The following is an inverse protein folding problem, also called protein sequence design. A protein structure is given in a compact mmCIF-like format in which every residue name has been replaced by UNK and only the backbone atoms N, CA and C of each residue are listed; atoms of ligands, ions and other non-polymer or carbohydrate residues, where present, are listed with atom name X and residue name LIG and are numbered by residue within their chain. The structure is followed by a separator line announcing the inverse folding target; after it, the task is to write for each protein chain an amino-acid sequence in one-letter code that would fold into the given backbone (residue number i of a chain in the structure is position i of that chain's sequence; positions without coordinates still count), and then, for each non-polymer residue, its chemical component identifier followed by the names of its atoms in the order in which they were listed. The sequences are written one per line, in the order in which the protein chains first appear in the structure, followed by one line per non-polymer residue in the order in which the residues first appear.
data_IF_996824786681
#
_entry.id   IF_996824786681
#
_cell.length_a   1.000
_cell.length_b   1.000
_cell.length_c   1.000
_cell.angle_alpha   90.00
_cell.angle_beta   90.00
_cell.angle_gamma   90.00
#
_symmetry.space_group_name_H-M   'P 1'
#
loop_
_entity.id
_entity.type
_entity.pdbx_description
1 polymer ?
#
# COMPACT_ATOMS: atom_id res chain seq x y z
N UNK A 1 -5.42 29.24 8.97
CA UNK A 1 -5.70 28.18 10.00
C UNK A 1 -5.86 27.46 10.57
N UNK A 2 -6.56 26.60 11.10
CA UNK A 2 -7.93 26.22 11.87
C UNK A 2 -7.85 26.62 12.99
N UNK A 3 -8.86 27.35 13.86
CA UNK A 3 -9.04 27.50 15.25
C UNK A 3 -8.42 26.42 15.93
N UNK A 4 -7.69 26.44 17.18
CA UNK A 4 -7.61 25.90 18.13
C UNK A 4 -8.57 26.01 19.24
N UNK A 5 -9.53 24.87 19.01
CA UNK A 5 -10.98 24.69 20.33
C UNK A 5 -10.55 24.09 21.77
N UNK A 6 -10.83 24.66 22.91
CA UNK A 6 -10.49 24.24 24.11
C UNK A 6 -11.96 24.27 24.95
N UNK A 7 -11.27 22.52 25.23
CA UNK A 7 -12.88 22.35 25.60
C UNK A 7 -12.69 21.31 27.01
N UNK A 8 -13.77 21.24 27.90
CA UNK A 8 -13.68 20.57 29.59
C UNK A 8 -13.97 18.92 29.17
N UNK A 9 -14.53 18.82 30.06
CA UNK A 9 -15.42 17.27 29.76
C UNK A 9 -16.78 17.31 29.78
N UNK A 10 -17.21 16.28 28.79
CA UNK A 10 -18.82 16.41 28.00
C UNK A 10 -20.21 16.82 29.24
N UNK A 11 -19.80 16.95 30.28
CA UNK A 11 -21.32 17.19 31.07
C UNK A 11 -20.15 18.60 32.07
N UNK A 12 -19.97 19.41 31.13
CA UNK A 12 -18.96 20.86 32.05
C UNK A 12 -20.20 21.41 33.26
N UNK A 13 -18.49 21.07 33.94
CA UNK A 13 -18.68 21.71 35.65
C UNK A 13 -18.55 23.05 35.28
N UNK A 14 -18.62 24.37 36.28
CA UNK A 14 -18.14 25.28 36.38
C UNK A 14 -16.49 25.82 36.15
N UNK A 15 -15.98 25.05 36.63
CA UNK A 15 -14.49 24.49 36.53
C UNK A 15 -13.93 24.15 35.31
N UNK A 16 -15.00 23.20 34.82
CA UNK A 16 -14.57 23.24 33.60
C UNK A 16 -14.83 24.24 32.17
N UNK A 17 -15.79 25.28 32.76
CA UNK A 17 -16.37 26.02 31.75
C UNK A 17 -15.06 27.19 31.93
N UNK A 18 -14.86 27.71 33.33
CA UNK A 18 -13.67 28.86 33.60
C UNK A 18 -12.62 28.29 33.06
N UNK A 19 -12.20 27.11 33.30
CA UNK A 19 -10.83 26.71 32.99
C UNK A 19 -10.70 26.78 31.42
N UNK A 20 -11.60 26.21 30.46
CA UNK A 20 -11.58 26.16 29.21
C UNK A 20 -11.29 28.10 28.65
N UNK A 21 -12.11 28.95 29.28
CA UNK A 21 -12.27 30.45 28.72
C UNK A 21 -10.58 31.09 29.02
N UNK A 22 -10.77 30.60 30.58
CA UNK A 22 -8.80 30.78 30.73
C UNK A 22 -7.63 30.36 30.19
N UNK A 23 -8.15 29.11 29.44
CA UNK A 23 -6.66 28.26 28.56
C UNK A 23 -6.88 28.91 27.33
N UNK A 24 -7.72 29.01 26.65
CA UNK A 24 -8.31 29.81 25.36
C UNK A 24 -7.42 31.11 25.49
N UNK A 25 -7.88 32.01 26.57
CA UNK A 25 -7.60 33.30 26.66
C UNK A 25 -6.16 33.45 26.69
N UNK A 26 -5.55 32.63 27.39
CA UNK A 26 -3.62 32.22 27.44
C UNK A 26 -3.14 31.99 26.13
N UNK A 27 -3.80 31.22 25.29
CA UNK A 27 -3.18 30.63 24.36
C UNK A 27 -3.20 31.90 23.11
N UNK A 28 -4.17 32.76 23.46
CA UNK A 28 -4.62 33.79 22.65
C UNK A 28 -3.44 34.77 22.26
N UNK A 29 -3.40 35.08 24.24
CA UNK A 29 -1.75 35.84 24.51
C UNK A 29 -0.83 35.44 23.81
N UNK A 30 -0.44 34.15 23.93
CA UNK A 30 0.69 33.64 23.37
C UNK A 30 0.98 33.50 21.56
N UNK A 31 -0.37 34.55 21.03
CA UNK A 31 -0.37 34.28 19.28
C UNK A 31 -1.17 33.05 18.59
N UNK A 32 -1.81 32.34 19.67
CA UNK A 32 -2.31 31.40 19.01
C UNK A 32 -3.59 31.38 18.83
N UNK A 33 -4.63 31.24 17.53
CA UNK A 33 -5.65 31.21 17.21
C UNK A 33 -6.39 30.09 18.32
N UNK A 34 -7.27 30.75 19.32
CA UNK A 34 -7.70 29.90 20.05
C UNK A 34 -9.22 30.11 20.49
N UNK A 35 -10.29 29.44 20.80
CA UNK A 35 -11.35 29.44 21.25
C UNK A 35 -11.99 28.50 22.14
N UNK A 36 -12.62 29.06 23.09
CA UNK A 36 -13.02 28.64 24.14
C UNK A 36 -14.42 27.40 23.50
N UNK A 37 -14.77 26.09 24.07
CA UNK A 37 -15.60 25.18 23.66
C UNK A 37 -16.38 24.85 24.80
N UNK A 38 -17.40 24.58 24.58
CA UNK A 38 -18.06 23.73 25.52
C UNK A 38 -19.18 22.11 25.24
N UNK A 39 -18.72 21.29 25.76
CA UNK A 39 -19.57 19.90 25.25
C UNK A 39 -20.79 19.58 25.87
N UNK A 40 -21.32 20.77 26.39
CA UNK A 40 -22.60 20.79 27.52
C UNK A 40 -23.26 22.23 27.79
N UNK A 41 -24.62 22.08 28.01
CA UNK A 41 -25.17 23.31 28.53
C UNK A 41 -24.28 23.72 30.04
N UNK A 42 -23.98 25.17 30.10
CA UNK A 42 -23.87 25.62 31.54
C UNK A 42 -24.98 25.23 32.71
N UNK A 43 -24.84 24.91 33.92
CA UNK A 43 -25.79 24.46 35.23
C UNK A 43 -25.45 26.33 35.43
N UNK A 44 -27.37 25.89 35.97
CA UNK A 44 -27.56 27.85 36.34
C UNK A 44 -27.01 28.22 37.33
N UNK A 45 -25.99 28.12 38.29
CA UNK A 45 -24.85 28.21 38.89
C UNK A 45 -23.83 28.99 38.31
N UNK A 46 -23.11 28.01 37.12
CA UNK A 46 -22.47 28.67 36.14
C UNK A 46 -22.65 29.28 35.47
N UNK A 47 -24.24 29.70 35.03
CA UNK A 47 -24.58 30.68 33.95
C UNK A 47 -24.90 32.13 34.84
N UNK A 48 -25.72 31.97 36.04
CA UNK A 48 -25.18 33.07 36.96
C UNK A 48 -23.42 33.40 37.07
N UNK A 49 -23.24 33.07 37.13
CA UNK A 49 -21.13 33.21 37.74
C UNK A 49 -20.93 34.26 36.36
N UNK A 50 -21.07 33.31 35.02
CA UNK A 50 -20.58 33.87 33.49
C UNK A 50 -21.16 35.55 33.73
N UNK A 51 -22.82 35.43 33.79
CA UNK A 51 -23.73 37.07 33.90
C UNK A 51 -22.99 37.51 34.61
N UNK A 52 -22.53 37.39 35.69
CA UNK A 52 -22.16 38.56 37.41
C UNK A 52 -20.77 39.11 37.00
N UNK A 53 -19.93 38.19 36.36
CA UNK A 53 -18.68 38.80 35.71
C UNK A 53 -18.44 39.00 34.42
N UNK A 54 -19.83 39.37 33.66
CA UNK A 54 -19.94 39.45 32.14
C UNK A 54 -19.49 38.77 30.62
N UNK A 55 -18.76 37.69 31.50
CA UNK A 55 -18.73 36.44 30.29
C UNK A 55 -20.23 35.67 29.44
N UNK A 56 -19.79 35.57 28.36
CA UNK A 56 -20.86 34.92 27.35
C UNK A 56 -19.98 33.27 27.81
N UNK A 57 -21.35 32.32 27.61
CA UNK A 57 -21.01 31.27 27.31
C UNK A 57 -20.57 30.57 26.32
N UNK A 58 -19.09 29.88 26.93
CA UNK A 58 -18.32 29.38 25.31
C UNK A 58 -19.57 28.74 24.57
N UNK A 59 -18.68 28.33 23.49
CA UNK A 59 -19.56 28.08 22.09
C UNK A 59 -19.93 26.52 22.37
N UNK A 60 -21.06 25.76 21.99
CA UNK A 60 -21.32 24.74 22.01
C UNK A 60 -20.49 23.75 21.28
N UNK A 61 -19.96 22.82 21.48
CA UNK A 61 -19.91 21.83 20.27
C UNK A 61 -20.35 20.58 20.85
N UNK A 62 -20.60 19.20 19.61
CA UNK A 62 -21.06 18.26 19.37
C UNK A 62 -20.16 17.46 20.27
N UNK A 63 -18.91 17.50 19.44
CA UNK A 63 -17.80 16.28 19.16
C UNK A 63 -16.55 16.82 19.62
N UNK A 64 -15.65 16.49 20.55
CA UNK A 64 -14.34 16.59 20.73
C UNK A 64 -13.49 15.30 20.66
N UNK A 65 -14.43 14.13 19.86
CA UNK A 65 -13.52 12.14 19.28
C UNK A 65 -12.50 13.48 18.62
N UNK A 66 -11.28 12.86 18.49
CA UNK A 66 -10.36 12.72 17.82
C UNK A 66 -10.51 11.99 16.45
N UNK A 67 -10.49 12.88 15.68
CA UNK A 67 -10.31 11.62 14.00
C UNK A 67 -8.93 11.89 13.64
N UNK A 68 -9.37 10.10 12.60
CA UNK A 68 -8.14 9.27 11.89
C UNK A 68 -7.62 10.85 11.49
N UNK A 69 -8.04 11.90 10.77
CA UNK A 69 -7.08 12.87 10.10
C UNK A 69 -6.07 13.43 11.29
N UNK A 70 -6.29 13.54 12.17
CA UNK A 70 -5.51 14.34 13.11
C UNK A 70 -4.41 13.23 13.82
N UNK A 71 -4.55 11.77 13.14
CA UNK A 71 -3.34 10.96 14.04
C UNK A 71 -2.08 11.14 13.02
N UNK A 72 -1.36 11.40 13.23
CA UNK A 72 0.56 11.30 12.40
C UNK A 72 0.14 9.96 11.98
N UNK A 73 0.29 9.54 10.43
CA UNK A 73 0.43 8.05 9.70
C UNK A 73 1.36 8.29 8.86
N UNK A 74 1.93 6.91 9.28
CA UNK A 74 3.35 6.62 8.26
C UNK A 74 3.08 6.93 6.75
N UNK A 75 3.58 7.32 5.85
CA UNK A 75 3.90 7.29 4.41
C UNK A 75 3.34 5.86 4.01
N UNK A 76 2.03 5.70 3.13
CA UNK A 76 1.88 4.09 2.63
C UNK A 76 2.86 3.96 1.25
N UNK A 77 3.23 2.71 1.46
CA UNK A 77 4.09 2.69 0.34
C UNK A 77 3.01 1.98 -1.43
N UNK A 78 3.09 3.20 -2.15
CA UNK A 78 2.15 2.79 -3.41
C UNK A 78 2.72 2.12 -4.57
N UNK A 79 2.10 1.39 -4.98
CA UNK A 79 2.61 1.04 -6.46
C UNK A 79 1.74 0.63 -7.13
N UNK A 80 1.79 0.65 -8.71
CA UNK A 80 0.95 -0.05 -10.12
C UNK A 80 0.32 -1.33 -9.82
N UNK A 81 -0.38 -1.89 -10.36
CA UNK A 81 -0.56 -3.30 -11.21
C UNK A 81 0.17 -4.11 -11.92
N UNK A 82 1.46 -3.35 -12.00
CA UNK A 82 2.13 -3.57 -13.43
C UNK A 82 3.34 -4.15 -12.37
N UNK A 83 3.55 -4.14 -10.64
CA UNK A 83 4.56 -4.59 -10.04
C UNK A 83 4.36 -5.71 -10.03
N UNK A 84 5.87 -6.08 -10.03
CA UNK A 84 6.12 -7.90 -10.25
C UNK A 84 5.92 -8.60 -8.78
N UNK A 85 5.97 -9.76 -8.62
CA UNK A 85 6.05 -10.22 -6.88
C UNK A 85 7.92 -9.98 -6.68
N UNK A 86 8.73 -10.57 -7.33
CA UNK A 86 10.29 -9.87 -6.50
C UNK A 86 10.17 -8.55 -6.10
N UNK A 87 9.70 -7.38 -7.06
CA UNK A 87 9.46 -6.34 -6.90
C UNK A 87 9.18 -5.88 -5.57
N UNK A 88 7.75 -6.31 -5.43
CA UNK A 88 6.99 -6.02 -4.51
C UNK A 88 7.35 -6.37 -2.94
N UNK A 89 8.35 -7.93 -3.00
CA UNK A 89 9.23 -8.61 -1.83
C UNK A 89 10.51 -7.63 -1.77
N UNK A 90 11.27 -7.12 -2.77
CA UNK A 90 12.55 -6.58 -2.61
C UNK A 90 11.66 -5.09 -2.19
N UNK A 91 10.34 -4.14 -2.06
CA UNK A 91 10.08 -3.27 -1.64
C UNK A 91 9.79 -3.19 0.22
N UNK A 92 8.97 -4.55 0.09
CA UNK A 92 8.59 -4.85 1.70
C UNK A 92 9.79 -5.05 2.43
N UNK A 93 11.19 -5.83 2.21
CA UNK A 93 12.46 -6.35 2.81
C UNK A 93 12.90 -4.74 3.07
N UNK A 94 12.65 -3.85 2.23
CA UNK A 94 13.38 -2.62 2.19
C UNK A 94 12.72 -1.36 3.58
N UNK A 95 12.01 -1.82 3.44
CA UNK A 95 11.37 -0.67 4.73
C UNK A 95 10.63 -1.41 5.92
N UNK A 96 10.25 -0.86 7.40
CA UNK A 96 9.57 -1.34 8.10
C UNK A 96 8.19 -1.80 8.01
N UNK A 97 7.21 -1.19 7.18
CA UNK A 97 6.38 -1.14 6.94
C UNK A 97 6.01 -2.67 6.11
N UNK A 98 4.74 -3.38 6.33
CA UNK A 98 5.04 -4.89 5.99
C UNK A 98 4.13 -5.32 5.18
N UNK A 99 3.22 -3.84 4.36
CA UNK A 99 2.06 -3.73 3.00
C UNK A 99 2.60 -2.75 2.57
N UNK A 100 1.83 -3.08 0.80
CA UNK A 100 1.64 -1.99 -0.31
C UNK A 100 0.62 -2.02 -0.72
N UNK A 101 0.19 -0.71 -0.59
CA UNK A 101 -0.77 -0.09 -1.51
C UNK A 101 -1.06 -0.20 -3.19
N UNK A 102 -1.70 -1.25 -3.23
CA UNK A 102 -1.68 -0.96 -5.18
C UNK A 102 -2.91 -0.08 -5.42
N UNK A 103 -2.19 1.06 -6.31
CA UNK A 103 -3.53 1.86 -7.01
C UNK A 103 -3.25 2.34 -8.24
N UNK A 104 -4.34 2.47 -8.60
CA UNK A 104 -4.64 3.18 -10.30
C UNK A 104 -3.71 3.94 -10.41
N UNK A 105 -3.92 5.52 -12.21
CA UNK A 105 -2.98 5.83 -12.23
C UNK A 105 -4.02 7.52 -11.78
N UNK A 106 -4.81 7.25 -10.64
CA UNK A 106 -5.40 8.10 -10.23
C UNK A 106 -5.25 8.10 -8.74
N UNK A 107 -4.07 6.88 -8.30
CA UNK A 107 -4.04 7.32 -7.17
C UNK A 107 -5.11 6.58 -6.14
N UNK A 108 -6.05 5.64 -6.76
CA UNK A 108 -7.03 4.77 -5.89
C UNK A 108 -6.93 3.64 -5.92
N UNK A 109 -7.44 2.94 -4.31
CA UNK A 109 -6.59 1.70 -4.21
C UNK A 109 -7.33 1.09 -4.79
N UNK A 110 -6.27 -0.13 -5.18
CA UNK A 110 -7.12 -1.32 -5.96
C UNK A 110 -6.89 -2.29 -4.96
N UNK A 111 -6.24 -2.42 -4.39
CA UNK A 111 -6.02 -3.47 -3.60
C UNK A 111 -4.60 -3.19 -2.05
N UNK A 112 -4.57 -4.34 -1.26
CA UNK A 112 -3.18 -4.17 -0.12
C UNK A 112 -2.30 -5.39 -0.85
N UNK A 113 -1.50 -5.51 -1.02
CA UNK A 113 -0.34 -6.75 -0.70
C UNK A 113 0.38 -6.79 0.62
N UNK A 114 0.31 -7.75 1.20
CA UNK A 114 1.41 -8.09 2.11
C UNK A 114 2.45 -9.23 1.80
N UNK A 115 3.37 -9.67 2.87
CA UNK A 115 4.15 -10.43 2.80
C UNK A 115 3.02 -11.54 2.83
N UNK A 116 2.34 -11.82 3.95
CA UNK A 116 1.25 -13.02 3.94
C UNK A 116 0.50 -13.61 3.02
N UNK A 117 0.36 -12.74 2.02
CA UNK A 117 0.09 -13.06 0.55
C UNK A 117 0.71 -13.80 -0.35
N UNK A 118 2.79 -13.06 -0.43
CA UNK A 118 3.67 -13.75 -0.79
C UNK A 118 4.15 -15.08 -0.30
N UNK A 119 3.74 -15.30 1.02
CA UNK A 119 3.60 -17.24 1.47
C UNK A 119 3.26 -17.92 0.90
N UNK A 120 1.46 -17.17 0.90
CA UNK A 120 0.68 -18.29 0.91
C UNK A 120 0.66 -19.15 -0.97
N UNK A 121 1.13 -17.56 -1.80
CA UNK A 121 1.49 -18.10 -2.95
C UNK A 121 2.93 -19.09 -2.86
N UNK A 122 3.77 -18.88 -2.12
CA UNK A 122 4.75 -20.16 -2.69
C UNK A 122 4.40 -21.50 -1.93
N UNK A 123 3.65 -21.45 -0.98
CA UNK A 123 3.04 -22.65 0.01
C UNK A 123 2.06 -23.52 -1.33
N UNK A 124 1.27 -22.53 -1.75
CA UNK A 124 0.38 -23.08 -2.90
C UNK A 124 1.30 -24.32 -3.92
N UNK A 125 0.24 -25.29 -4.12
CA UNK A 125 1.12 -26.24 -5.19
C UNK A 125 0.90 -26.10 -6.14
N UNK A 126 1.55 -26.71 -7.25
CA UNK A 126 2.28 -26.41 -8.64
C UNK A 126 1.09 -25.93 -10.03
N UNK A 127 -0.41 -26.29 -9.95
CA UNK A 127 -1.14 -25.74 -10.57
C UNK A 127 -1.87 -24.44 -10.27
N UNK A 128 -2.22 -23.39 -9.36
CA UNK A 128 -1.81 -22.20 -8.91
C UNK A 128 -1.02 -21.63 -9.75
N UNK A 129 0.66 -21.90 -9.66
CA UNK A 129 1.51 -21.23 -10.07
C UNK A 129 1.83 -21.08 -11.74
N UNK A 130 1.96 -22.19 -12.17
CA UNK A 130 1.73 -22.29 -13.68
C UNK A 130 0.58 -21.38 -14.49
N UNK A 131 -1.36 -21.33 -13.56
CA UNK A 131 -1.94 -20.19 -14.12
C UNK A 131 -1.35 -19.12 -14.02
N UNK A 132 -0.51 -18.71 -12.84
CA UNK A 132 -0.01 -17.39 -12.42
C UNK A 132 0.92 -17.05 -13.74
N UNK A 133 2.12 -17.71 -13.76
CA UNK A 133 3.00 -17.86 -14.81
C UNK A 133 2.55 -17.11 -16.08
N UNK A 134 1.59 -17.81 -16.69
CA UNK A 134 0.99 -17.90 -17.91
C UNK A 134 0.60 -16.55 -18.01
N UNK A 135 0.07 -15.49 -16.84
CA UNK A 135 -0.05 -14.33 -16.60
C UNK A 135 1.11 -13.74 -17.31
N UNK A 136 2.24 -13.68 -17.01
CA UNK A 136 3.49 -13.10 -16.42
C UNK A 136 4.02 -12.17 -18.21
N UNK A 137 4.30 -11.39 -18.24
CA UNK A 137 4.49 -10.08 -19.11
C UNK A 137 6.04 -10.66 -20.17
N UNK A 138 6.51 -10.96 -20.86
CA UNK A 138 7.77 -10.63 -21.30
C UNK A 138 9.20 -9.53 -20.55
N UNK A 139 8.29 -8.59 -20.36
CA UNK A 139 8.79 -7.29 -19.90
C UNK A 139 8.99 -7.43 -18.23
N UNK A 140 7.82 -7.95 -17.34
CA UNK A 140 7.91 -8.21 -16.12
C UNK A 140 9.14 -9.63 -15.83
N UNK A 141 9.18 -10.19 -16.78
CA UNK A 141 10.09 -11.70 -16.72
C UNK A 141 11.76 -10.99 -16.98
N UNK A 142 11.99 -9.88 -17.99
CA UNK A 142 13.42 -9.48 -18.35
C UNK A 142 13.72 -8.55 -17.07
N UNK A 143 12.58 -8.08 -16.39
CA UNK A 143 13.08 -6.50 -15.36
C UNK A 143 13.18 -7.70 -14.02
N UNK A 144 12.73 -8.87 -14.02
CA UNK A 144 12.64 -9.42 -12.90
C UNK A 144 14.10 -10.40 -12.88
N UNK A 145 14.70 -10.33 -13.72
CA UNK A 145 15.71 -11.56 -14.13
C UNK A 145 17.02 -10.43 -14.70
N UNK A 146 16.60 -9.18 -14.68
CA UNK A 146 17.89 -8.13 -15.39
C UNK A 146 18.22 -8.59 -16.35
N UNK A 147 17.82 -9.41 -17.42
CA UNK A 147 18.13 -10.04 -18.84
C UNK A 147 17.78 -8.73 -20.28
N UNK A 148 18.57 -9.34 -20.92
CA UNK A 148 18.13 -8.68 -22.13
C UNK A 148 17.77 -9.09 -23.43
N UNK A 149 16.90 -9.03 -24.11
CA UNK A 149 16.58 -8.97 -25.47
C UNK A 149 17.41 -9.76 -26.58
N UNK A 150 17.20 -10.64 -26.57
CA UNK A 150 18.01 -10.94 -28.11
C UNK A 150 17.45 -10.52 -29.38
N UNK A 151 16.31 -11.10 -29.01
CA UNK A 151 15.25 -11.44 -30.31
C UNK A 151 13.93 -11.46 -29.44
N UNK A 152 12.97 -10.55 -30.12
CA UNK A 152 11.54 -10.33 -29.63
C UNK A 152 10.74 -11.02 -30.45
N UNK A 153 9.64 -11.11 -30.11
CA UNK A 153 8.42 -12.18 -31.08
C UNK A 153 6.92 -11.24 -30.54
N UNK A 154 6.51 -10.61 -31.66
CA UNK A 154 5.46 -9.95 -31.30
C UNK A 154 4.42 -11.01 -30.68
N UNK A 155 4.61 -12.33 -30.83
CA UNK A 155 3.80 -13.24 -30.20
C UNK A 155 4.10 -13.88 -29.16
N UNK A 156 3.95 -13.43 -27.91
CA UNK A 156 4.24 -14.15 -26.39
C UNK A 156 3.32 -14.96 -26.00
N UNK A 157 3.05 -15.86 -25.95
CA UNK A 157 2.17 -16.92 -24.94
C UNK A 157 2.41 -17.72 -23.98
N UNK A 158 2.96 -17.67 -23.18
CA UNK A 158 3.69 -18.73 -22.21
C UNK A 158 2.46 -19.75 -21.88
N UNK A 159 2.17 -21.06 -22.20
CA UNK A 159 2.10 -22.33 -21.28
C UNK A 159 1.46 -21.97 -19.20
N UNK A 160 2.66 -21.43 -18.95
CA UNK A 160 2.92 -21.18 -17.37
C UNK A 160 3.74 -22.47 -17.22
N UNK A 161 4.21 -23.07 -18.32
CA UNK A 161 5.22 -24.07 -17.63
C UNK A 161 6.64 -23.87 -18.15
N UNK A 162 7.56 -23.99 -16.85
CA UNK A 162 9.21 -23.75 -16.59
C UNK A 162 9.46 -25.07 -17.34
N UNK A 163 10.07 -25.22 -17.98
CA UNK A 163 11.36 -26.28 -18.49
C UNK A 163 13.03 -25.84 -18.18
N UNK A 164 13.81 -26.33 -17.37
CA UNK A 164 14.88 -26.49 -16.93
C UNK A 164 15.66 -27.56 -17.71
N UNK A 165 17.22 -27.35 -17.66
CA UNK A 165 17.99 -28.65 -18.48
C UNK A 165 17.98 -29.14 -19.16
N UNK A 166 16.81 -28.84 -20.77
CA UNK A 166 16.53 -29.26 -21.50
C UNK A 166 17.65 -30.59 -22.09
N UNK A 167 17.01 -31.42 -23.10
CA UNK A 167 18.22 -32.80 -23.39
C UNK A 167 17.54 -32.61 -25.26
N UNK A 168 18.88 -33.28 -25.65
CA UNK A 168 18.50 -33.54 -27.21
C UNK A 168 17.47 -34.73 -27.08
N UNK A 169 17.48 -35.60 -26.17
CA UNK A 169 16.61 -36.51 -26.48
C UNK A 169 15.61 -36.32 -25.89
N UNK A 170 14.55 -35.05 -25.55
CA UNK A 170 13.45 -34.64 -25.59
C UNK A 170 12.40 -34.82 -25.95
N UNK A 171 11.34 -35.21 -25.89
CA UNK A 171 10.05 -34.76 -27.06
C UNK A 171 10.18 -33.29 -27.39
N UNK A 172 9.94 -33.03 -28.54
CA UNK A 172 9.94 -31.63 -29.21
C UNK A 172 7.98 -31.39 -28.46
N UNK A 173 7.78 -32.11 -28.08
CA UNK A 173 6.25 -31.43 -27.88
C UNK A 173 6.43 -30.79 -26.24
N UNK A 174 6.88 -31.21 -25.73
CA UNK A 174 7.34 -30.69 -24.13
C UNK A 174 7.57 -29.29 -23.80
N UNK A 175 8.36 -28.72 -24.96
CA UNK A 175 8.61 -27.26 -25.23
C UNK A 175 7.99 -26.52 -25.87
N UNK A 176 6.91 -26.75 -26.52
CA UNK A 176 5.73 -25.87 -27.32
C UNK A 176 4.86 -25.44 -25.94
N UNK A 177 5.46 -23.58 -26.54
CA UNK A 177 4.27 -22.75 -26.02
C UNK A 177 5.15 -23.01 -24.52
N UNK A 178 6.32 -23.08 -23.48
CA UNK A 178 7.03 -23.19 -22.68
C UNK A 178 8.22 -22.36 -22.56
N UNK A 179 8.41 -22.62 -21.20
CA UNK A 179 9.22 -21.04 -20.66
C UNK A 179 10.32 -22.05 -20.85
N UNK A 180 12.06 -22.10 -21.15
CA UNK A 180 12.66 -22.86 -21.39
C UNK A 180 14.17 -22.48 -20.55
N UNK A 181 14.73 -22.91 -19.39
CA UNK A 181 15.72 -22.34 -19.02
C UNK A 181 16.94 -23.14 -19.76
N UNK A 182 17.67 -22.49 -20.61
CA UNK A 182 19.24 -23.19 -20.86
C UNK A 182 20.15 -22.13 -20.75
N UNK A 183 21.40 -23.38 -21.37
CA UNK A 183 23.12 -22.82 -20.66
C UNK A 183 23.56 -22.12 -22.19
N UNK A 184 24.34 -21.68 -22.12
CA UNK A 184 25.39 -21.61 -23.16
C UNK A 184 25.74 -22.82 -23.97
N UNK A 185 24.03 -23.45 -24.85
CA UNK A 185 24.88 -24.35 -25.52
C UNK A 185 23.98 -24.00 -27.06
N UNK A 186 24.78 -23.83 -27.78
CA UNK A 186 23.48 -23.51 -29.03
C UNK A 186 22.98 -24.39 -29.71
N UNK A 187 23.52 -26.24 -29.43
CA UNK A 187 22.54 -26.96 -30.43
C UNK A 187 21.21 -27.14 -29.41
N UNK A 188 21.42 -27.06 -28.28
CA UNK A 188 19.82 -27.58 -27.39
C UNK A 188 19.48 -25.61 -27.37
N UNK A 189 19.74 -24.58 -27.28
CA UNK A 189 18.98 -23.08 -27.56
C UNK A 189 18.41 -23.60 -29.23
N UNK A 190 18.83 -24.35 -29.91
CA UNK A 190 18.31 -24.43 -31.74
C UNK A 190 17.19 -25.10 -31.29
N UNK A 191 17.58 -26.73 -30.74
CA UNK A 191 16.44 -27.46 -30.99
C UNK A 191 15.03 -27.34 -29.63
N UNK A 192 15.25 -26.41 -28.55
CA UNK A 192 14.44 -25.74 -28.19
C UNK A 192 13.11 -24.44 -28.92
N UNK A 193 14.08 -23.72 -29.50
CA UNK A 193 13.52 -22.92 -30.24
C UNK A 193 12.66 -23.87 -31.30
N UNK A 194 13.07 -24.48 -31.96
CA UNK A 194 12.47 -25.48 -33.51
C UNK A 194 11.30 -26.15 -32.62
N UNK A 195 11.59 -26.05 -31.47
CA UNK A 195 10.27 -27.11 -30.67
C UNK A 195 9.23 -26.25 -30.22
N UNK A 196 9.18 -25.32 -30.34
CA UNK A 196 8.27 -24.18 -29.97
C UNK A 196 8.49 -23.69 -28.94
N UNK A 197 9.64 -23.22 -28.63
CA UNK A 197 9.24 -22.47 -27.28
C UNK A 197 8.77 -20.85 -26.64
N UNK A 198 8.01 -20.81 -26.25
CA UNK A 198 7.61 -19.36 -26.41
C UNK A 198 8.63 -18.36 -25.30
N UNK A 199 9.21 -18.82 -24.65
CA UNK A 199 10.24 -18.07 -24.56
C UNK A 199 11.63 -18.82 -23.98
N UNK A 200 12.60 -18.42 -24.49
CA UNK A 200 14.27 -19.47 -24.47
C UNK A 200 14.80 -18.27 -23.63
N UNK A 201 14.96 -18.82 -22.06
CA UNK A 201 16.22 -17.36 -20.89
C UNK A 201 17.35 -18.65 -21.15
N UNK A 202 18.45 -17.77 -21.83
CA UNK A 202 19.86 -18.19 -21.54
C UNK A 202 20.74 -17.60 -20.43
N UNK A 203 21.00 -19.22 -19.43
CA UNK A 203 21.24 -18.26 -18.07
C UNK A 203 23.40 -18.83 -18.69
N UNK A 204 24.11 -17.69 -18.17
CA UNK A 204 25.35 -17.74 -18.09
C UNK A 204 26.18 -16.79 -16.91
#
# INVERSE_FOLDING_TARGET
MKPFYVTGHMNPDCDAIVSAIAYAHLKQQLGQDAIACALGKAKSETQYLLQKFGFEHPKLIHTARCMLSEIEKDDPLLAGPDLTMKEALDLILSRKNKGIFIVDEKERLLGLLSVSDLTKLWAESGKSLKDLISTATLTNIARVLKGKYYCESKQYRPSGIVQIMPSMSDKPEVYKNSIVIVRNNPDIQRFVIDAGAALVVVSG
#
